data_IF_799684375448
#
_entry.id   IF_799684375448
#
_cell.length_a   1.000
_cell.length_b   1.000
_cell.length_c   1.000
_cell.angle_alpha   90.00
_cell.angle_beta   90.00
_cell.angle_gamma   90.00
#
_symmetry.space_group_name_H-M   'P 1'
#
loop_
_entity.id
_entity.type
_entity.pdbx_description
1 polymer ?
#
# COMPACT_ATOMS: atom_id res chain seq x y z
N UNK A 1 5.61 31.77 12.52
CA UNK A 1 5.31 30.55 11.61
C UNK A 1 6.00 29.96 11.10
N UNK A 2 7.49 30.32 11.06
CA UNK A 2 8.82 29.50 10.22
C UNK A 2 9.25 28.14 11.39
N UNK A 3 8.88 27.77 12.53
CA UNK A 3 9.43 27.11 13.68
C UNK A 3 8.69 25.98 13.40
N UNK A 4 7.90 25.59 12.56
CA UNK A 4 6.87 24.53 12.68
C UNK A 4 7.25 23.53 11.66
N UNK A 5 8.67 23.77 11.22
CA UNK A 5 9.08 23.15 9.70
C UNK A 5 9.74 22.05 10.23
N UNK A 6 10.57 21.76 11.55
CA UNK A 6 11.84 21.16 11.13
C UNK A 6 11.54 19.11 11.80
N UNK A 7 10.14 19.31 12.05
CA UNK A 7 9.71 18.04 12.39
C UNK A 7 8.39 17.56 12.42
N UNK A 8 8.12 17.27 10.64
CA UNK A 8 6.97 16.72 10.17
C UNK A 8 6.74 15.61 10.61
N UNK A 9 6.38 14.47 11.28
CA UNK A 9 6.60 12.66 11.25
C UNK A 9 6.57 12.25 10.12
N UNK A 10 7.34 11.16 10.10
CA UNK A 10 7.94 10.62 8.11
C UNK A 10 6.40 9.90 7.71
N UNK A 11 5.75 9.61 8.79
CA UNK A 11 4.23 9.42 8.69
C UNK A 11 3.28 10.30 8.32
N UNK A 12 3.75 11.37 8.58
CA UNK A 12 2.32 12.54 8.03
C UNK A 12 2.87 12.81 6.15
N UNK A 13 4.10 12.66 5.78
CA UNK A 13 4.85 12.84 4.69
C UNK A 13 3.96 12.18 3.67
N UNK A 14 4.97 10.46 4.12
CA UNK A 14 4.06 9.33 3.53
C UNK A 14 2.72 9.32 2.88
N UNK A 15 1.81 9.92 3.79
CA UNK A 15 -0.08 9.87 3.68
C UNK A 15 0.07 11.22 3.48
N UNK A 16 0.70 12.10 2.99
CA UNK A 16 0.32 13.43 2.25
C UNK A 16 0.73 12.84 0.73
N UNK A 17 1.77 12.28 0.89
CA UNK A 17 2.45 12.03 -0.96
C UNK A 17 1.08 10.89 -1.10
N UNK A 18 0.64 10.05 -0.46
CA UNK A 18 -0.28 9.26 -1.05
C UNK A 18 -1.82 9.66 -1.79
N UNK A 19 -2.26 10.58 -0.43
CA UNK A 19 -3.26 11.54 -0.78
C UNK A 19 -3.14 12.55 -2.05
N UNK A 20 -1.78 12.91 -2.47
CA UNK A 20 -1.72 13.95 -3.28
C UNK A 20 -2.09 12.93 -4.60
N UNK A 21 -1.23 11.62 -4.43
CA UNK A 21 -1.27 10.47 -5.59
C UNK A 21 -2.58 10.40 -6.14
N UNK A 22 -3.51 9.91 -5.11
CA UNK A 22 -4.68 9.82 -5.16
C UNK A 22 -5.47 10.88 -5.89
N UNK A 23 -5.03 12.34 -5.85
CA UNK A 23 -5.69 13.16 -6.06
C UNK A 23 -5.28 13.63 -7.60
N UNK A 24 -4.22 12.74 -8.60
CA UNK A 24 -3.57 13.09 -9.50
C UNK A 24 -2.50 14.55 -9.35
N UNK A 25 -1.84 14.96 -7.96
CA UNK A 25 -1.39 16.15 -7.97
C UNK A 25 -0.37 16.04 -7.35
N UNK A 26 0.40 14.73 -7.35
CA UNK A 26 1.73 14.23 -6.90
C UNK A 26 3.09 15.04 -7.17
N UNK A 27 3.16 15.03 -8.15
CA UNK A 27 4.43 15.86 -9.05
C UNK A 27 4.00 17.36 -9.22
N UNK A 28 2.81 17.96 -9.17
CA UNK A 28 3.00 19.48 -8.56
C UNK A 28 2.93 19.73 -7.53
N UNK A 29 2.63 19.65 -6.45
CA UNK A 29 2.56 19.71 -5.13
C UNK A 29 3.61 19.33 -4.04
N UNK A 30 4.10 17.97 -4.49
CA UNK A 30 4.72 17.67 -3.28
C UNK A 30 6.53 18.88 -3.39
N UNK A 31 6.61 19.36 -3.80
CA UNK A 31 7.87 20.37 -3.42
C UNK A 31 7.40 21.79 -2.74
N UNK A 32 5.87 21.58 -2.86
CA UNK A 32 5.35 22.65 -2.13
C UNK A 32 5.42 22.00 -1.03
N UNK A 33 5.98 21.09 -0.40
CA UNK A 33 5.90 21.02 1.30
C UNK A 33 7.45 20.58 1.57
N UNK A 34 8.35 20.87 0.88
CA UNK A 34 9.61 20.48 0.82
C UNK A 34 10.60 18.92 0.95
N UNK A 35 10.06 18.49 -0.05
CA UNK A 35 9.97 17.10 -0.24
C UNK A 35 11.27 17.00 -1.60
N UNK A 36 12.22 17.12 -1.86
CA UNK A 36 13.08 17.55 -2.59
C UNK A 36 13.77 16.41 -2.76
N UNK A 37 13.78 15.38 -2.32
CA UNK A 37 14.63 14.06 -2.48
C UNK A 37 13.78 12.76 -2.51
N UNK A 38 14.52 12.13 -3.06
CA UNK A 38 14.11 10.38 -3.04
C UNK A 38 13.59 9.80 -1.64
N UNK A 39 14.49 9.88 -0.61
CA UNK A 39 14.20 9.22 0.61
C UNK A 39 12.92 10.29 1.58
N UNK A 40 12.46 11.40 0.61
CA UNK A 40 11.23 11.79 1.26
C UNK A 40 9.97 11.53 -0.03
N UNK A 41 9.87 11.16 -0.94
CA UNK A 41 9.01 10.74 -1.30
C UNK A 41 8.08 9.04 -0.86
N UNK A 42 9.50 8.63 -0.55
CA UNK A 42 8.74 6.94 0.21
C UNK A 42 10.03 7.13 1.51
N UNK A 43 9.71 6.68 2.66
CA UNK A 43 10.08 6.16 3.80
C UNK A 43 10.64 4.88 3.87
N UNK A 44 12.07 4.35 3.68
CA UNK A 44 12.16 2.48 3.39
C UNK A 44 12.50 1.90 4.88
N UNK A 45 12.11 2.91 5.33
CA UNK A 45 12.11 2.03 7.18
C UNK A 45 11.24 0.89 7.93
N UNK A 46 11.50 -0.34 7.83
CA UNK A 46 10.88 -1.61 8.70
C UNK A 46 11.01 -1.31 10.01
N UNK A 47 11.43 -0.62 10.74
CA UNK A 47 12.30 -0.71 12.13
C UNK A 47 11.58 0.14 13.28
N UNK A 48 10.81 1.09 12.74
CA UNK A 48 9.41 1.08 13.55
C UNK A 48 8.52 0.52 13.91
N UNK A 49 8.06 0.80 15.20
CA UNK A 49 6.69 0.19 15.46
C UNK A 49 5.34 0.13 14.73
N UNK A 50 5.17 1.51 14.10
CA UNK A 50 4.34 1.71 13.07
C UNK A 50 5.00 1.96 11.81
N UNK A 51 5.86 1.58 11.32
CA UNK A 51 6.62 1.42 9.90
C UNK A 51 6.06 1.00 8.99
N UNK A 52 5.54 -0.64 9.68
CA UNK A 52 5.19 -1.66 9.00
C UNK A 52 3.66 -1.41 8.87
N UNK A 53 2.57 -0.83 9.42
CA UNK A 53 1.46 -0.37 9.01
C UNK A 53 1.66 0.73 8.29
N UNK A 54 2.37 1.90 8.11
CA UNK A 54 2.86 2.87 7.35
C UNK A 54 2.88 1.64 5.57
N UNK A 55 3.58 1.02 5.89
CA UNK A 55 4.26 0.68 4.44
C UNK A 55 3.06 -0.70 3.73
N UNK A 56 2.14 -1.16 4.84
CA UNK A 56 1.38 -2.02 4.15
C UNK A 56 0.19 -0.71 3.48
N UNK A 57 -0.43 0.24 4.19
CA UNK A 57 -1.24 1.40 3.66
C UNK A 57 -0.47 1.23 2.03
N UNK A 58 1.07 2.20 2.13
CA UNK A 58 1.54 2.40 0.60
C UNK A 58 1.75 0.94 -0.23
N UNK A 59 1.78 -0.07 0.05
CA UNK A 59 2.34 -0.90 -1.10
C UNK A 59 0.96 -1.75 -1.81
N UNK A 60 -0.28 -1.98 -0.75
CA UNK A 60 -1.74 -1.59 -0.68
C UNK A 60 -2.01 -1.03 -1.69
N UNK A 61 -1.89 0.45 -1.68
CA UNK A 61 -2.40 1.57 -2.95
C UNK A 61 -1.67 1.73 -4.00
N UNK A 62 -0.35 1.11 -3.83
CA UNK A 62 0.41 0.57 -5.24
C UNK A 62 0.40 -0.35 -5.80
N UNK A 63 -0.77 -1.44 -5.42
CA UNK A 63 -1.10 -2.63 -6.20
C UNK A 63 0.39 -3.73 -5.44
N UNK A 64 0.81 -3.47 -4.70
CA UNK A 64 2.21 -4.41 -4.24
C UNK A 64 1.63 -5.71 -3.45
N UNK A 65 0.45 -6.20 -3.57
CA UNK A 65 -0.24 -7.07 -3.31
C UNK A 65 0.51 -8.10 -1.81
N UNK A 66 1.44 -9.06 -2.39
CA UNK A 66 2.12 -9.75 -1.70
C UNK A 66 3.09 -8.96 -0.58
N UNK A 67 3.76 -7.81 -0.92
CA UNK A 67 4.42 -6.82 0.16
C UNK A 67 3.29 -6.15 0.96
N UNK A 68 2.11 -5.97 0.28
CA UNK A 68 1.25 -4.99 1.64
C UNK A 68 0.33 -6.20 2.76
N UNK A 69 0.21 -7.41 2.17
CA UNK A 69 0.03 -8.33 3.28
C UNK A 69 1.22 -8.74 3.97
N UNK A 70 2.44 -9.04 3.54
CA UNK A 70 3.02 -9.23 4.48
C UNK A 70 3.44 -8.20 5.76
N UNK A 71 3.81 -7.00 5.02
CA UNK A 71 3.65 -5.64 5.99
C UNK A 71 2.75 -5.59 7.18
N UNK A 72 1.40 -6.00 6.42
CA UNK A 72 -0.28 -6.06 7.56
C UNK A 72 0.52 -7.23 8.17
N UNK A 73 0.51 -8.30 7.75
CA UNK A 73 1.00 -9.57 8.86
C UNK A 73 2.31 -9.02 10.15
N UNK A 74 3.53 -8.44 9.36
CA UNK A 74 4.48 -8.30 10.62
C UNK A 74 3.70 -6.72 11.55
N UNK A 75 2.91 -6.10 11.45
CA UNK A 75 2.47 -5.00 11.73
C UNK A 75 1.52 -5.57 12.92
N UNK A 76 0.64 -6.63 12.56
CA UNK A 76 0.05 -7.33 13.79
C UNK A 76 0.97 -7.98 14.70
N UNK A 77 2.28 -8.97 14.04
CA UNK A 77 3.02 -9.68 15.28
C UNK A 77 3.68 -8.20 16.56
N UNK A 78 4.01 -7.61 15.87
CA UNK A 78 4.43 -6.52 16.21
C UNK A 78 3.76 -5.58 17.96
N UNK A 79 2.83 -5.37 17.96
CA UNK A 79 1.40 -5.17 18.58
C UNK A 79 1.25 -6.55 19.29
N UNK A 80 1.89 -7.05 20.32
CA UNK A 80 0.85 -8.23 20.76
C UNK A 80 -0.38 -7.58 21.84
N UNK A 81 -1.00 -8.76 21.25
CA UNK A 81 -2.61 -8.92 21.99
C UNK A 81 -3.58 -7.86 20.98
N UNK A 82 -3.18 -6.85 20.49
CA UNK A 82 -4.37 -5.95 19.46
C UNK A 82 -3.93 -6.49 17.85
N UNK A 83 -5.43 -6.70 17.55
CA UNK A 83 -5.72 -6.76 15.73
C UNK A 83 -5.86 -5.67 16.07
N UNK A 84 -5.19 -5.20 15.04
CA UNK A 84 -5.48 -3.52 14.47
C UNK A 84 -6.25 -3.95 13.40
N UNK A 85 -7.49 -3.56 13.45
CA UNK A 85 -8.70 -3.57 12.09
C UNK A 85 -8.45 -3.05 10.99
N UNK A 86 -7.60 -1.66 10.99
CA UNK A 86 -6.79 -1.35 9.68
C UNK A 86 -5.98 -2.61 9.36
N UNK A 87 -5.08 -3.48 10.31
CA UNK A 87 -4.18 -3.93 8.96
C UNK A 87 -5.22 -5.62 8.73
N UNK A 88 -6.39 -5.82 9.41
CA UNK A 88 -7.11 -6.92 9.09
C UNK A 88 -7.82 -6.30 7.88
N UNK A 89 -7.92 -5.41 7.80
CA UNK A 89 -8.60 -5.01 6.16
C UNK A 89 -7.52 -5.24 4.94
N UNK A 90 -6.39 -4.94 5.61
CA UNK A 90 -5.74 -5.08 3.90
C UNK A 90 -4.92 -6.86 3.80
N UNK A 91 -4.97 -7.36 5.15
CA UNK A 91 -5.39 -8.93 5.05
C UNK A 91 -6.11 -9.48 4.68
N UNK A 92 -7.25 -9.10 5.25
CA UNK A 92 -8.54 -9.54 3.73
C UNK A 92 -8.94 -9.44 2.45
N UNK A 93 -8.37 -8.07 2.49
CA UNK A 93 -8.16 -7.65 0.66
C UNK A 93 -7.05 -8.23 -0.02
N UNK A 94 -5.98 -8.16 0.42
CA UNK A 94 -4.91 -9.02 -0.13
C UNK A 94 -5.02 -10.86 -0.37
N UNK A 95 -5.66 -11.16 0.76
CA UNK A 95 -5.90 -12.52 0.72
C UNK A 95 -7.15 -13.05 -0.48
N UNK A 96 -7.96 -12.44 -0.18
CA UNK A 96 -8.77 -12.48 -1.20
C UNK A 96 -8.38 -12.31 -2.80
N UNK A 97 -7.69 -11.37 -3.33
CA UNK A 97 -7.22 -11.04 -4.34
C UNK A 97 -6.03 -12.35 -4.54
N UNK A 98 -5.71 -12.87 -3.55
CA UNK A 98 -4.55 -13.80 -3.56
C UNK A 98 -5.03 -15.97 -3.72
N UNK A 99 -6.30 -15.32 -3.68
CA UNK A 99 -7.09 -16.63 -3.59
C UNK A 99 -6.71 -17.07 -2.35
N UNK A 100 -6.34 -16.69 -1.77
CA UNK A 100 -6.29 -17.48 -0.15
C UNK A 100 -7.55 -17.44 0.94
N UNK A 101 -8.29 -17.47 0.17
CA UNK A 101 -10.42 -17.51 0.91
C UNK A 101 -10.11 -18.23 2.02
N UNK A 102 -10.04 -19.10 2.57
CA UNK A 102 -9.79 -19.67 4.03
C UNK A 102 -8.89 -19.04 4.87
N UNK A 103 -7.71 -17.99 4.20
CA UNK A 103 -6.99 -17.03 5.31
C UNK A 103 -8.01 -15.87 5.46
N UNK A 104 -8.58 -15.65 4.28
CA UNK A 104 -9.49 -14.29 4.05
C UNK A 104 -10.50 -14.26 5.30
N UNK A 105 -11.40 -15.33 5.10
CA UNK A 105 -12.59 -15.78 5.72
C UNK A 105 -12.18 -15.28 7.06
N UNK A 106 -10.85 -16.37 7.97
CA UNK A 106 -10.67 -16.36 9.81
C UNK A 106 -9.88 -14.67 9.57
N UNK A 107 -9.47 -14.18 9.09
CA UNK A 107 -9.92 -12.07 9.43
C UNK A 107 -11.13 -11.80 9.08
N UNK A 108 -11.88 -11.95 8.39
CA UNK A 108 -13.49 -11.78 7.83
C UNK A 108 -13.98 -11.58 9.41
N UNK A 109 -13.86 -13.06 9.77
CA UNK A 109 -14.71 -13.80 11.12
C UNK A 109 -13.78 -12.67 12.24
N UNK A 110 -12.92 -12.29 12.24
CA UNK A 110 -12.02 -11.35 13.49
C UNK A 110 -12.54 -10.16 13.40
N UNK A 111 -12.44 -9.78 12.47
CA UNK A 111 -12.92 -8.30 11.76
C UNK A 111 -14.42 -8.08 12.46
N UNK A 112 -15.16 -8.53 11.67
CA UNK A 112 -16.84 -8.84 12.19
C UNK A 112 -17.34 -8.58 13.97
N UNK A 113 -16.49 -9.14 14.37
CA UNK A 113 -16.65 -8.73 16.23
C UNK A 113 -15.77 -7.43 16.01
N UNK A 114 -15.84 -6.48 15.43
CA UNK A 114 -15.44 -5.21 15.82
C UNK A 114 -16.69 -4.29 15.73
N UNK A 115 -16.82 -3.32 16.08
CA UNK A 115 -18.10 -1.98 16.14
C UNK A 115 -18.02 -1.39 15.45
N UNK A 116 -16.98 -1.18 14.34
CA UNK A 116 -17.31 0.11 13.36
C UNK A 116 -17.22 -0.59 12.33
N UNK A 117 -16.41 -1.96 11.87
CA UNK A 117 -15.77 -2.81 11.05
C UNK A 117 -16.45 -4.09 10.87
N UNK A 118 -17.42 -4.82 11.32
CA UNK A 118 -18.68 -5.78 11.03
C UNK A 118 -18.72 -5.65 9.94
N UNK A 119 -19.94 -4.26 9.65
CA UNK A 119 -20.57 -4.49 8.32
C UNK A 119 -19.30 -4.52 6.77
N UNK A 120 -18.40 -4.04 6.70
CA UNK A 120 -17.41 -3.68 6.11
C UNK A 120 -17.12 -5.31 5.87
N UNK A 121 -16.75 -6.05 7.03
CA UNK A 121 -16.08 -7.26 6.75
C UNK A 121 -17.36 -8.68 6.28
N UNK A 122 -18.47 -8.53 6.76
CA UNK A 122 -19.41 -8.85 6.56
C UNK A 122 -19.58 -9.08 4.73
N UNK A 123 -20.15 -7.88 4.06
CA UNK A 123 -19.47 -7.21 3.01
C UNK A 123 -18.66 -8.24 1.72
N UNK A 124 -17.81 -8.25 2.78
CA UNK A 124 -16.61 -9.03 2.01
C UNK A 124 -16.65 -10.42 2.00
N UNK A 125 -17.74 -11.25 2.53
CA UNK A 125 -17.98 -12.79 2.34
C UNK A 125 -18.26 -13.04 0.90
N UNK A 126 -18.84 -12.64 0.60
CA UNK A 126 -19.24 -12.47 -1.22
C UNK A 126 -17.94 -12.45 -2.15
N UNK A 127 -16.88 -12.40 -1.93
CA UNK A 127 -15.87 -12.39 -2.63
C UNK A 127 -15.50 -14.10 -2.71
N UNK A 128 -15.55 -14.36 -1.33
CA UNK A 128 -15.12 -15.98 -1.19
C UNK A 128 -15.57 -16.92 -1.70
N UNK A 129 -14.31 -17.15 -2.56
CA UNK A 129 -14.20 -18.29 -3.80
C UNK A 129 -15.32 -17.88 -5.11
N UNK A 130 -14.66 -16.45 -5.30
CA UNK A 130 -15.66 -15.88 -6.56
C UNK A 130 -14.68 -14.74 -7.05
N UNK A 131 -13.57 -15.57 -8.08
CA UNK A 131 -12.75 -14.90 -8.44
C UNK A 131 -12.96 -14.01 -9.72
N UNK A 132 -14.43 -13.90 -10.21
CA UNK A 132 -14.61 -12.87 -11.14
C UNK A 132 -15.29 -11.39 -10.46
N UNK A 133 -16.46 -12.05 -9.38
CA UNK A 133 -16.44 -11.23 -8.42
C UNK A 133 -15.42 -10.10 -7.66
N UNK A 134 -13.97 -10.66 -7.25
CA UNK A 134 -13.20 -9.93 -7.15
C UNK A 134 -12.49 -8.95 -8.34
N UNK A 135 -12.66 -9.24 -9.91
CA UNK A 135 -12.19 -8.62 -11.10
C UNK A 135 -13.14 -7.58 -11.12
N UNK A 136 -14.34 -7.50 -11.01
CA UNK A 136 -15.04 -6.78 -11.18
C UNK A 136 -15.18 -5.81 -10.04
N UNK A 137 -15.25 -5.82 -8.83
CA UNK A 137 -15.24 -5.03 -8.09
C UNK A 137 -14.29 -3.54 -8.11
N UNK A 138 -14.31 -2.17 -8.10
CA UNK A 138 -13.91 -1.58 -8.21
C UNK A 138 -12.63 -1.16 -7.10
N UNK A 139 -12.73 -1.85 -6.38
CA UNK A 139 -10.86 -1.87 -5.06
C UNK A 139 -10.16 -2.90 -4.92
N UNK A 140 -11.02 -4.04 -5.23
CA UNK A 140 -10.36 -5.35 -5.56
C UNK A 140 -9.65 -5.88 -6.49
N UNK A 141 -10.49 -5.56 -7.69
CA UNK A 141 -10.21 -5.30 -9.21
C UNK A 141 -9.13 -4.45 -9.59
N UNK A 142 -8.77 -3.30 -8.91
CA UNK A 142 -7.68 -2.29 -9.09
C UNK A 142 -5.86 -3.44 -8.31
N UNK A 143 -6.41 -3.91 -7.52
CA UNK A 143 -5.06 -4.80 -6.65
C UNK A 143 -5.13 -6.12 -7.60
N UNK A 144 -6.33 -6.73 -8.22
CA UNK A 144 -5.84 -7.93 -8.91
C UNK A 144 -4.86 -7.47 -10.40
N UNK A 145 -5.66 -6.74 -11.02
CA UNK A 145 -5.32 -5.72 -12.24
C UNK A 145 -3.65 -5.74 -12.26
N UNK A 146 -2.93 -5.57 -10.95
CA UNK A 146 -1.90 -5.14 -10.31
C UNK A 146 -0.88 -6.56 -9.95
N UNK A 147 -1.79 -7.76 -10.05
CA UNK A 147 -0.95 -8.90 -9.82
C UNK A 147 0.58 -8.96 -10.76
N UNK A 148 1.27 -9.60 -10.60
CA UNK A 148 2.46 -9.68 -11.51
C UNK A 148 2.06 -11.35 -12.12
N UNK A 149 2.38 -11.66 -13.23
CA UNK A 149 1.97 -12.65 -14.38
C UNK A 149 2.85 -14.11 -13.36
N UNK A 150 4.16 -13.60 -12.93
CA UNK A 150 4.72 -14.91 -11.95
C UNK A 150 5.65 -14.42 -10.68
N UNK A 151 5.09 -16.14 -9.55
CA UNK A 151 5.11 -16.13 -8.20
C UNK A 151 6.50 -15.40 -8.02
N UNK A 152 7.42 -14.96 -8.58
CA UNK A 152 8.70 -14.26 -8.27
C UNK A 152 8.62 -13.18 -7.32
N UNK A 153 8.78 -13.51 -5.72
CA UNK A 153 8.47 -12.54 -4.62
C UNK A 153 9.81 -11.98 -4.78
N UNK A 154 9.67 -10.38 -4.58
CA UNK A 154 11.15 -9.82 -4.19
C UNK A 154 12.20 -10.14 -5.30
N UNK A 155 12.05 -9.28 -6.74
CA UNK A 155 13.83 -9.27 -7.61
C UNK A 155 14.38 -8.15 -6.20
N UNK A 156 15.57 -8.26 -6.14
CA UNK A 156 16.57 -7.42 -5.14
C UNK A 156 17.19 -6.36 -6.08
N UNK A 157 16.14 -5.54 -7.11
CA UNK A 157 16.45 -4.32 -8.00
C UNK A 157 16.13 -3.33 -6.74
N UNK A 158 15.33 -3.48 -6.09
CA UNK A 158 15.25 -2.39 -4.78
C UNK A 158 13.76 -1.76 -5.29
N UNK A 159 13.17 -0.88 -4.73
CA UNK A 159 11.89 -0.20 -4.75
C UNK A 159 11.80 -0.08 -6.04
N UNK A 160 12.65 0.79 -6.91
CA UNK A 160 12.44 0.93 -8.54
C UNK A 160 12.31 -0.27 -9.40
N UNK A 161 12.72 -1.27 -9.00
CA UNK A 161 12.58 -2.54 -9.90
C UNK A 161 11.26 -2.80 -9.40
N UNK A 162 10.69 -2.79 -8.31
CA UNK A 162 9.17 -3.30 -7.88
C UNK A 162 8.06 -2.75 -8.53
N UNK A 163 8.72 -1.32 -8.32
CA UNK A 163 7.70 -0.12 -9.33
C UNK A 163 7.18 -0.85 -10.51
N UNK A 164 8.48 -0.69 -11.37
CA UNK A 164 8.79 -1.42 -12.44
C UNK A 164 7.81 -2.53 -13.19
N UNK A 165 8.03 -2.94 -12.48
CA UNK A 165 7.44 -4.75 -12.60
C UNK A 165 6.12 -4.35 -12.34
N UNK A 166 5.01 -4.16 -11.77
CA UNK A 166 4.16 -3.90 -11.19
C UNK A 166 3.68 -2.96 -12.47
N UNK A 167 4.55 -1.49 -12.85
CA UNK A 167 4.01 -0.88 -14.25
C UNK A 167 4.35 -1.73 -15.48
N UNK A 168 4.96 -2.88 -15.73
CA UNK A 168 5.10 -3.67 -16.99
C UNK A 168 3.50 -4.60 -17.01
N UNK A 169 3.03 -4.87 -15.88
CA UNK A 169 1.47 -5.25 -16.16
C UNK A 169 0.45 -4.52 -16.06
N UNK A 170 0.60 -3.47 -14.72
CA UNK A 170 -0.40 -2.00 -15.07
C UNK A 170 0.03 -0.74 -15.15
N UNK A 171 0.32 -0.19 -16.65
CA UNK A 171 0.83 0.49 -17.06
C UNK A 171 0.02 1.60 -16.64
N UNK A 172 -0.94 1.37 -16.74
CA UNK A 172 -1.87 3.38 -16.54
C UNK A 172 -2.59 2.80 -14.90
N UNK A 173 -2.02 2.45 -13.84
CA UNK A 173 -1.75 2.56 -12.52
C UNK A 173 -1.96 3.96 -12.01
N UNK A 174 -2.98 4.22 -11.48
CA UNK A 174 -3.12 6.13 -11.15
C UNK A 174 -2.33 6.39 -9.87
N UNK A 175 -2.02 5.88 -8.93
CA UNK A 175 -0.96 6.17 -8.11
C UNK A 175 0.41 5.79 -8.25
N UNK A 176 1.02 4.70 -8.79
CA UNK A 176 2.00 4.22 -8.98
C UNK A 176 2.96 4.82 -10.07
N UNK A 177 2.24 4.87 -10.99
CA UNK A 177 3.25 5.73 -12.11
C UNK A 177 3.89 7.34 -11.55
N UNK A 178 2.56 8.11 -10.95
CA UNK A 178 2.93 9.20 -10.44
C UNK A 178 4.51 9.18 -9.56
N UNK A 179 4.57 8.07 -8.61
CA UNK A 179 5.55 8.09 -7.88
C UNK A 179 6.60 7.50 -8.36
N UNK A 180 6.66 6.44 -9.83
CA UNK A 180 7.23 6.61 -10.51
C UNK A 180 8.38 7.20 -11.22
N UNK A 181 7.23 8.01 -12.07
CA UNK A 181 8.21 9.44 -12.55
C UNK A 181 9.04 10.26 -12.05
N UNK A 182 7.85 10.46 -10.91
CA UNK A 182 8.54 11.32 -10.08
C UNK A 182 9.85 11.02 -9.09
N UNK A 183 10.08 9.82 -8.75
CA UNK A 183 11.50 9.09 -8.56
C UNK A 183 12.20 9.11 -9.24
N UNK A 184 11.71 8.68 -10.34
CA UNK A 184 13.20 8.95 -11.57
C UNK A 184 13.70 10.03 -12.06
N UNK A 185 12.78 11.41 -11.85
CA UNK A 185 13.25 12.67 -11.92
C UNK A 185 13.59 13.28 -10.76
N UNK A 186 13.89 12.95 -9.40
CA UNK A 186 14.44 12.96 -8.45
C UNK A 186 15.77 12.29 -8.40
N UNK A 187 16.14 11.06 -8.50
CA UNK A 187 17.28 10.44 -9.02
C UNK A 187 17.87 10.55 -9.82
N UNK A 188 17.58 11.57 -11.07
CA UNK A 188 18.53 12.09 -12.01
C UNK A 188 19.11 13.51 -11.67
N UNK A 189 18.44 14.48 -10.53
CA UNK A 189 18.32 15.32 -10.15
C UNK A 189 19.45 15.59 -8.92
N UNK A 190 19.26 14.37 -8.05
CA UNK A 190 20.53 13.89 -6.98
C UNK A 190 21.69 13.41 -8.18
N UNK A 191 21.79 13.43 -9.12
CA UNK A 191 23.23 12.75 -9.68
C UNK A 191 23.97 13.96 -10.22
N UNK A 192 22.98 14.59 -10.29
CA UNK A 192 23.71 15.99 -10.99
C UNK A 192 24.62 16.88 -10.04
#
# INVERSE_FOLDING_TARGET
IETADRRKPVFFISYLNLALAQKGQLNERMRLYNQQSVNKLMYPYPNLKNGTSLQSDVYLAWGYVGAARQAAFDANLVTPGECHPRQLKVLIQTNLVLGSYKVAEKYISLLEKTLFYSEWASSMRRFLNQPEAIKEDGSLGELYRALPVTDEYVKYDGLLGDMRDILEVYPSHPILSQFYKLYQSLEKEEKQ
#
